data_IF_819320333262
#
_entry.id   IF_819320333262
#
_cell.length_a   1.000
_cell.length_b   1.000
_cell.length_c   1.000
_cell.angle_alpha   90.00
_cell.angle_beta   90.00
_cell.angle_gamma   90.00
#
_symmetry.space_group_name_H-M   'P 1'
#
loop_
_entity.id
_entity.type
_entity.pdbx_description
1 polymer ?
#
# COMPACT_ATOMS: atom_id res chain seq x y z
N UNK A 1 5.64 31.80 47.78
CA UNK A 1 6.82 30.91 47.30
C UNK A 1 6.12 30.27 46.03
N UNK A 2 6.47 30.46 44.90
CA UNK A 2 6.44 29.42 43.95
C UNK A 2 6.26 28.20 44.03
N UNK A 3 6.11 26.85 43.32
CA UNK A 3 5.86 26.07 42.24
C UNK A 3 5.28 26.04 41.49
N UNK A 4 5.52 26.28 39.83
CA UNK A 4 5.09 26.21 38.59
C UNK A 4 5.60 24.22 38.61
N UNK A 5 4.62 23.80 37.47
CA UNK A 5 4.46 22.60 37.40
C UNK A 5 3.66 22.55 36.17
N UNK A 6 4.19 22.72 34.61
CA UNK A 6 3.70 22.25 33.44
C UNK A 6 3.48 20.80 33.02
N UNK A 7 2.36 20.56 32.42
CA UNK A 7 2.39 19.44 31.25
C UNK A 7 1.60 19.68 30.21
N UNK A 8 2.53 20.17 29.60
CA UNK A 8 2.09 20.01 27.84
C UNK A 8 2.34 18.92 27.35
N UNK A 9 0.68 18.06 27.13
CA UNK A 9 1.30 17.27 26.40
C UNK A 9 0.07 17.37 24.68
N UNK A 10 1.75 17.79 24.38
CA UNK A 10 1.06 18.09 22.81
C UNK A 10 0.70 16.66 22.61
N UNK A 11 -0.59 16.53 22.04
CA UNK A 11 -1.52 15.58 21.29
C UNK A 11 -1.45 15.78 19.94
N UNK A 12 -0.59 15.28 19.80
CA UNK A 12 0.12 15.21 18.17
C UNK A 12 -0.76 14.18 17.80
N UNK A 13 -2.04 14.00 17.77
CA UNK A 13 -3.06 12.97 17.10
C UNK A 13 -2.37 12.56 15.79
N UNK A 14 -1.04 11.88 15.56
CA UNK A 14 -1.03 11.64 14.47
C UNK A 14 -2.10 10.32 13.97
N UNK A 15 -3.03 10.99 13.34
CA UNK A 15 -3.93 10.23 12.68
C UNK A 15 -3.34 9.07 11.91
N UNK A 16 -2.91 7.70 12.59
CA UNK A 16 -2.63 6.69 12.30
C UNK A 16 -3.51 5.93 11.63
N UNK A 17 -3.23 6.30 10.50
CA UNK A 17 -5.15 5.55 9.67
C UNK A 17 -4.80 4.56 9.74
N UNK A 18 -5.63 4.07 11.05
CA UNK A 18 -6.11 2.79 11.84
C UNK A 18 -6.45 1.68 10.17
N UNK A 19 -5.57 1.12 9.65
CA UNK A 19 -5.89 -0.02 9.20
C UNK A 19 -6.43 -1.13 9.95
N UNK A 20 -7.86 -2.07 9.79
CA UNK A 20 -8.53 -2.59 9.85
C UNK A 20 -8.05 -4.03 10.60
N UNK A 21 -6.52 -3.67 11.06
CA UNK A 21 -5.88 -4.77 11.64
C UNK A 21 -4.94 -4.44 12.40
N UNK A 22 -3.85 -5.80 13.60
CA UNK A 22 -2.98 -5.38 13.69
C UNK A 22 -1.67 -5.87 12.88
N UNK A 23 -0.29 -5.07 12.81
CA UNK A 23 0.53 -5.79 11.98
C UNK A 23 1.43 -6.62 13.23
N UNK A 24 0.92 -7.95 13.32
CA UNK A 24 1.54 -8.58 13.92
C UNK A 24 2.60 -10.30 13.28
N UNK A 25 2.41 -9.72 12.15
CA UNK A 25 3.62 -10.46 11.26
C UNK A 25 4.71 -9.96 10.92
N UNK A 26 5.82 -11.00 11.19
CA UNK A 26 7.59 -10.37 11.19
C UNK A 26 7.93 -10.30 9.48
N UNK A 27 6.93 -10.53 8.06
CA UNK A 27 6.56 -10.08 7.24
C UNK A 27 6.59 -8.41 6.93
N UNK A 28 6.13 -7.90 7.66
CA UNK A 28 5.59 -6.49 7.62
C UNK A 28 7.25 -5.69 7.34
N UNK A 29 8.13 -6.02 8.24
CA UNK A 29 9.68 -5.20 8.21
C UNK A 29 10.36 -5.91 6.95
N UNK A 30 10.24 -7.07 6.26
CA UNK A 30 10.43 -7.67 5.19
C UNK A 30 10.07 -6.69 3.86
N UNK A 31 8.69 -7.29 3.76
CA UNK A 31 8.47 -6.19 2.65
C UNK A 31 8.46 -5.06 2.40
N UNK A 32 7.85 -3.87 4.00
CA UNK A 32 8.37 -2.66 3.73
C UNK A 32 9.93 -2.33 3.50
N UNK A 33 10.78 -2.93 4.03
CA UNK A 33 12.32 -2.64 3.29
C UNK A 33 12.91 -2.74 2.46
N UNK A 34 11.75 -3.52 1.51
CA UNK A 34 12.14 -3.78 0.04
C UNK A 34 12.40 -2.37 -0.91
N UNK A 35 12.96 -2.42 -2.10
CA UNK A 35 13.77 -1.29 -2.69
C UNK A 35 12.73 -0.17 -2.97
N UNK A 36 11.50 -1.07 -3.49
CA UNK A 36 10.40 -0.45 -4.15
C UNK A 36 9.90 0.59 -3.69
N UNK A 37 9.56 0.16 -2.03
CA UNK A 37 8.81 1.22 -0.74
C UNK A 37 9.27 1.67 -0.53
N UNK A 38 11.16 1.98 -0.67
CA UNK A 38 11.45 2.86 -0.60
C UNK A 38 11.45 3.99 -1.90
N UNK A 39 11.32 3.76 -2.75
CA UNK A 39 11.32 4.20 -3.89
C UNK A 39 10.52 5.02 -4.23
N UNK A 40 9.75 4.28 -3.83
CA UNK A 40 7.71 5.10 -4.22
C UNK A 40 6.96 4.34 -2.81
N UNK A 41 7.37 5.17 -1.68
CA UNK A 41 6.08 5.02 -0.52
C UNK A 41 5.00 5.19 -0.72
N UNK A 42 4.44 4.04 0.02
CA UNK A 42 2.73 3.63 0.16
C UNK A 42 2.60 3.82 1.68
N UNK A 43 1.41 4.28 1.08
CA UNK A 43 0.37 3.69 3.29
C UNK A 43 -0.92 3.85 2.59
N UNK A 44 -0.93 2.39 2.13
CA UNK A 44 -2.51 2.65 1.56
C UNK A 44 -3.23 1.91 3.02
N UNK A 45 -4.69 2.36 3.52
CA UNK A 45 -5.55 2.41 4.38
C UNK A 45 -6.17 1.11 4.16
N UNK A 46 -5.92 0.24 3.21
CA UNK A 46 -7.05 -1.49 3.15
C UNK A 46 -7.85 -1.24 4.14
N UNK A 47 -8.95 -0.47 3.85
CA UNK A 47 -9.88 -0.08 4.49
C UNK A 47 -11.19 -1.19 3.69
N UNK A 48 -11.17 -2.03 2.09
CA UNK A 48 -11.95 -2.93 2.04
C UNK A 48 -11.76 -4.18 3.09
N UNK A 49 -11.06 -4.36 3.32
CA UNK A 49 -10.34 -5.86 4.29
C UNK A 49 -11.52 -5.62 5.60
N UNK A 50 -12.05 -4.38 6.02
CA UNK A 50 -12.97 -4.44 7.32
C UNK A 50 -14.03 -5.64 7.12
N UNK A 51 -14.41 -6.04 5.68
CA UNK A 51 -15.51 -6.68 5.23
C UNK A 51 -15.06 -8.41 4.81
N UNK A 52 -13.46 -8.53 5.37
CA UNK A 52 -12.70 -10.01 5.22
C UNK A 52 -12.94 -10.23 6.61
N UNK A 53 -12.63 -11.95 6.88
CA UNK A 53 -12.53 -12.54 8.04
C UNK A 53 -11.55 -12.07 8.97
N UNK A 54 -11.72 -11.68 10.20
CA UNK A 54 -10.16 -10.87 11.09
C UNK A 54 -8.88 -11.79 10.70
N UNK A 55 -9.04 -13.06 11.00
CA UNK A 55 -7.80 -13.96 10.94
C UNK A 55 -7.05 -13.68 9.82
N UNK A 56 -7.70 -13.13 8.57
CA UNK A 56 -7.22 -13.44 7.36
C UNK A 56 -6.99 -11.54 6.68
N UNK A 57 -7.18 -10.71 7.18
CA UNK A 57 -7.43 -9.68 7.04
C UNK A 57 -5.73 -8.98 6.98
N UNK A 58 -4.90 -9.34 7.82
CA UNK A 58 -3.32 -8.88 7.75
C UNK A 58 -2.56 -9.49 6.57
N UNK A 59 -3.24 -11.18 6.55
CA UNK A 59 -2.17 -11.98 5.07
C UNK A 59 -3.07 -11.43 4.16
N UNK A 60 -4.18 -11.01 4.01
CA UNK A 60 -4.58 -10.02 2.62
C UNK A 60 -3.52 -9.01 2.47
N UNK A 61 -3.33 -8.07 3.19
CA UNK A 61 -2.67 -6.58 2.82
C UNK A 61 -1.29 -6.94 2.82
N UNK A 62 -0.61 -8.11 3.64
CA UNK A 62 0.37 -8.27 3.37
C UNK A 62 0.45 -8.87 1.82
N UNK A 63 -0.17 -9.58 0.79
CA UNK A 63 -0.58 -10.02 -0.58
C UNK A 63 -1.35 -9.08 -1.03
N UNK A 64 -1.61 -7.45 -0.65
CA UNK A 64 -1.75 -6.34 -1.97
C UNK A 64 -0.18 -5.82 -1.88
N UNK A 65 0.47 -5.15 -0.51
CA UNK A 65 1.81 -4.81 -0.80
C UNK A 65 2.82 -6.30 -1.55
N UNK A 66 2.75 -7.39 -1.51
CA UNK A 66 3.31 -8.29 -2.21
C UNK A 66 3.05 -7.69 -4.17
N UNK A 67 1.21 -7.83 -4.41
CA UNK A 67 0.80 -7.34 -5.56
C UNK A 67 1.56 -6.42 -6.14
N UNK A 68 1.27 -5.22 -5.14
CA UNK A 68 1.81 -4.03 -5.91
C UNK A 68 3.86 -3.81 -6.24
N UNK A 69 4.08 -4.34 -5.30
CA UNK A 69 5.35 -4.47 -5.83
C UNK A 69 5.55 -5.68 -7.27
N UNK A 70 4.94 -6.60 -7.72
CA UNK A 70 4.87 -7.41 -8.77
C UNK A 70 4.30 -6.81 -9.67
N UNK A 71 3.44 -5.78 -9.87
CA UNK A 71 3.10 -5.15 -10.78
C UNK A 71 3.63 -3.87 -11.20
N UNK A 72 4.54 -3.13 -10.27
CA UNK A 72 5.55 -2.47 -10.60
C UNK A 72 6.64 -2.89 -11.60
N UNK A 73 7.18 -4.01 -11.08
CA UNK A 73 7.85 -4.88 -12.16
C UNK A 73 7.47 -5.56 -13.05
N UNK A 74 6.16 -5.84 -13.13
CA UNK A 74 5.40 -6.30 -14.63
C UNK A 74 5.72 -5.09 -15.85
N UNK A 75 4.85 -3.84 -15.02
CA UNK A 75 5.13 -2.71 -16.29
C UNK A 75 6.41 -2.41 -16.62
N UNK A 76 6.98 -2.63 -15.50
CA UNK A 76 8.81 -1.91 -15.94
C UNK A 76 8.97 -3.12 -16.95
N UNK A 77 8.55 -4.53 -17.44
CA UNK A 77 9.02 -5.33 -18.59
C UNK A 77 8.16 -5.60 -19.80
N UNK A 78 7.42 -4.60 -19.05
CA UNK A 78 6.33 -4.49 -20.68
C UNK A 78 7.06 -4.01 -21.62
N UNK A 79 6.87 -4.43 -22.78
CA UNK A 79 6.46 -4.36 -24.77
C UNK A 79 5.51 -3.74 -25.11
N UNK A 80 5.55 -3.16 -26.21
CA UNK A 80 4.47 -2.88 -26.73
C UNK A 80 3.42 -3.96 -27.31
N UNK A 81 4.41 -4.86 -27.71
CA UNK A 81 3.48 -5.74 -28.33
C UNK A 81 2.80 -6.75 -27.39
N UNK A 82 3.30 -6.95 -26.28
CA UNK A 82 2.80 -7.41 -24.77
C UNK A 82 1.55 -6.82 -24.33
N UNK A 83 1.27 -5.53 -24.64
CA UNK A 83 0.00 -5.13 -23.93
C UNK A 83 -1.27 -5.47 -24.59
N UNK A 84 -1.70 -5.79 -25.55
CA UNK A 84 -3.07 -6.02 -26.57
C UNK A 84 -3.55 -7.11 -25.45
N UNK A 85 -2.35 -7.97 -24.68
CA UNK A 85 -3.36 -9.37 -23.99
C UNK A 85 -3.03 -9.15 -22.77
N UNK A 86 -2.61 -8.05 -22.30
CA UNK A 86 -2.36 -8.27 -20.19
C UNK A 86 -2.85 -6.65 -20.23
N UNK A 87 -3.28 -5.81 -21.04
CA UNK A 87 -3.81 -4.42 -20.48
C UNK A 87 -4.79 -4.63 -19.50
N UNK A 88 -6.08 -5.00 -19.98
CA UNK A 88 -7.30 -5.41 -18.86
C UNK A 88 -6.92 -5.77 -17.73
N UNK A 89 -5.79 -6.89 -17.71
CA UNK A 89 -5.69 -8.09 -16.08
C UNK A 89 -4.35 -6.74 -15.43
N UNK A 90 -4.19 -6.00 -16.27
CA UNK A 90 -3.14 -4.66 -14.93
C UNK A 90 -4.05 -3.79 -14.85
N UNK A 91 -4.92 -3.10 -15.96
CA UNK A 91 -5.89 -2.38 -15.25
C UNK A 91 -6.61 -2.06 -13.90
N UNK A 92 -7.07 -3.70 -14.01
CA UNK A 92 -8.17 -4.10 -12.87
C UNK A 92 -6.78 -4.55 -11.60
N UNK A 93 -5.64 -4.47 -12.21
CA UNK A 93 -4.90 -4.90 -11.00
C UNK A 93 -4.22 -3.74 -9.82
N UNK A 94 -4.16 -2.71 -11.02
CA UNK A 94 -4.48 -1.08 -10.34
C UNK A 94 -5.88 -0.16 -9.86
N UNK A 95 -6.74 -0.85 -10.45
CA UNK A 95 -7.63 -0.70 -9.64
C UNK A 95 -8.13 -1.05 -7.94
N UNK A 96 -7.86 -2.37 -8.11
CA UNK A 96 -7.80 -3.06 -6.66
C UNK A 96 -6.60 -2.72 -5.79
N UNK A 97 -5.28 -2.30 -6.10
CA UNK A 97 -4.40 -1.82 -5.51
C UNK A 97 -5.10 -0.19 -4.60
N UNK A 98 -6.12 0.50 -5.71
CA UNK A 98 -6.60 1.72 -5.87
C UNK A 98 -7.58 1.68 -4.99
N UNK A 99 -7.97 0.95 -4.53
CA UNK A 99 -9.52 1.10 -3.31
C UNK A 99 -8.85 0.29 -2.30
N UNK A 100 -7.42 -0.13 -2.37
CA UNK A 100 -6.81 -0.79 -0.92
C UNK A 100 -6.17 0.60 -0.34
N UNK A 101 -6.12 2.02 -0.95
CA UNK A 101 -5.38 2.84 -0.92
C UNK A 101 -4.23 3.51 -1.28
N UNK A 102 -3.41 2.56 -1.81
CA UNK A 102 -2.48 2.27 -3.32
C UNK A 102 -2.18 3.65 -3.87
N UNK A 103 -0.68 4.34 -4.09
CA UNK A 103 -1.00 5.59 -4.81
C UNK A 103 0.02 4.79 -5.92
N UNK A 104 -1.17 4.83 -7.09
CA UNK A 104 -1.21 3.70 -8.36
C UNK A 104 -0.90 4.85 -9.16
N UNK A 105 -0.94 6.00 -8.90
CA UNK A 105 -1.23 7.19 -10.68
C UNK A 105 0.25 7.04 -11.27
N UNK A 106 1.29 7.22 -10.75
CA UNK A 106 2.18 6.78 -11.56
C UNK A 106 2.60 5.22 -12.63
N UNK A 107 1.84 4.25 -11.87
CA UNK A 107 1.38 3.24 -12.46
C UNK A 107 0.45 2.98 -13.85
N UNK A 108 -0.35 4.17 -13.71
CA UNK A 108 -1.65 4.50 -14.71
C UNK A 108 -1.54 5.71 -15.48
N UNK A 109 0.00 6.66 -15.35
CA UNK A 109 1.09 7.54 -16.53
C UNK A 109 1.40 6.62 -17.42
N UNK A 110 2.23 5.54 -16.83
CA UNK A 110 2.85 4.72 -17.45
C UNK A 110 1.99 3.54 -18.22
N UNK A 111 1.20 2.65 -18.09
CA UNK A 111 0.29 2.23 -18.86
C UNK A 111 -0.34 3.23 -20.41
N UNK A 112 -0.97 4.02 -19.78
CA UNK A 112 -1.11 4.67 -20.67
C UNK A 112 -0.14 5.52 -22.02
N UNK A 113 0.99 4.82 -21.61
CA UNK A 113 2.31 5.45 -22.64
C UNK A 113 3.01 4.23 -23.30
N UNK A 114 2.76 2.87 -22.92
CA UNK A 114 2.97 1.62 -23.24
C UNK A 114 2.06 1.20 -25.02
#
# INVERSE_FOLDING_TARGET
STIVSARGVDESSSESSMIPFVKGSILWSTIESMEIFKRMPQNPHFAPLKHSKEFSREALAIGCMVAFSALVDRIARLKMDDVENTADDISDAISELEAHGFSVGVLRDRMSKL
#
